data_IF_568684995748
#
_entry.id   IF_568684995748
#
_cell.length_a   1.000
_cell.length_b   1.000
_cell.length_c   1.000
_cell.angle_alpha   90.00
_cell.angle_beta   90.00
_cell.angle_gamma   90.00
#
_symmetry.space_group_name_H-M   'P 1'
#
loop_
_entity.id
_entity.type
_entity.pdbx_description
1 polymer ?
#
# COMPACT_ATOMS: atom_id res chain seq x y z
N UNK A 1 0.39 -27.02 -58.48
CA UNK A 1 -0.90 -27.60 -57.20
C UNK A 1 -0.59 -27.91 -56.75
N UNK A 2 -0.43 -27.60 -55.11
CA UNK A 2 0.24 -28.19 -54.16
C UNK A 2 -1.10 -28.85 -53.43
N UNK A 3 -1.05 -30.31 -53.62
CA UNK A 3 -2.11 -31.46 -53.20
C UNK A 3 -1.62 -31.54 -51.68
N UNK A 4 -2.83 -30.91 -51.01
CA UNK A 4 -3.05 -31.60 -49.41
C UNK A 4 -3.78 -32.64 -49.23
N UNK A 5 -2.34 -33.53 -48.93
CA UNK A 5 -2.22 -35.20 -48.32
C UNK A 5 -3.70 -34.86 -47.18
N UNK A 6 -4.54 -35.95 -47.58
CA UNK A 6 -5.86 -35.20 -46.41
C UNK A 6 -5.10 -36.23 -44.97
N UNK A 7 -5.37 -35.09 -44.61
CA UNK A 7 -4.68 -35.75 -42.47
C UNK A 7 -5.73 -37.31 -41.46
N UNK A 8 -4.79 -37.75 -41.32
CA UNK A 8 -5.62 -39.18 -40.86
C UNK A 8 -6.80 -38.28 -39.48
N UNK A 9 -7.50 -38.99 -39.44
CA UNK A 9 -8.76 -38.13 -38.10
C UNK A 9 -8.07 -38.30 -36.87
N UNK A 10 -7.32 -38.91 -36.41
CA UNK A 10 -6.43 -38.74 -34.90
C UNK A 10 -5.36 -37.57 -34.85
N UNK A 11 -4.72 -37.78 -36.42
CA UNK A 11 -3.84 -36.43 -36.57
C UNK A 11 -4.56 -35.02 -36.68
N UNK A 12 -5.31 -35.36 -36.88
CA UNK A 12 -5.99 -33.73 -36.55
C UNK A 12 -6.90 -33.77 -35.22
N UNK A 13 -6.55 -34.71 -34.37
CA UNK A 13 -7.16 -34.12 -32.70
C UNK A 13 -6.44 -34.32 -32.36
N UNK A 14 -5.18 -34.91 -32.48
CA UNK A 14 -3.47 -34.77 -31.81
C UNK A 14 -3.13 -32.72 -31.70
N UNK A 15 -3.11 -32.11 -33.28
CA UNK A 15 -2.98 -31.20 -33.64
C UNK A 15 -3.96 -29.89 -33.38
N UNK A 16 -5.07 -30.51 -33.13
CA UNK A 16 -6.83 -29.71 -32.30
C UNK A 16 -6.41 -29.08 -30.89
N UNK A 17 -5.93 -30.34 -30.28
CA UNK A 17 -5.66 -30.15 -29.06
C UNK A 17 -4.00 -29.55 -28.90
N UNK A 18 -2.92 -29.44 -29.60
CA UNK A 18 -1.70 -28.60 -29.52
C UNK A 18 -2.06 -27.40 -29.65
N UNK A 19 -3.31 -26.85 -30.84
CA UNK A 19 -3.47 -25.57 -30.72
C UNK A 19 -4.22 -24.99 -29.92
N UNK A 20 -5.02 -25.84 -29.04
CA UNK A 20 -6.19 -25.22 -28.16
C UNK A 20 -5.03 -25.05 -26.54
N UNK A 21 -4.39 -25.82 -26.79
CA UNK A 21 -3.09 -25.85 -25.67
C UNK A 21 -2.47 -24.74 -25.66
N UNK A 22 -1.76 -24.44 -26.85
CA UNK A 22 -1.03 -23.48 -26.93
C UNK A 22 -1.64 -22.33 -26.75
N UNK A 23 -2.82 -21.51 -27.39
CA UNK A 23 -4.19 -20.51 -27.59
C UNK A 23 -4.41 -20.80 -26.02
N UNK A 24 -4.36 -21.53 -25.02
CA UNK A 24 -4.11 -21.31 -23.72
C UNK A 24 -3.28 -20.58 -22.96
N UNK A 25 -1.92 -21.19 -23.20
CA UNK A 25 -0.56 -20.90 -23.09
C UNK A 25 -0.62 -19.48 -23.16
N UNK A 26 -0.81 -19.09 -24.47
CA UNK A 26 -0.58 -17.45 -24.76
C UNK A 26 -1.13 -16.37 -24.06
N UNK A 27 -2.86 -17.14 -24.01
CA UNK A 27 -3.41 -15.98 -23.18
C UNK A 27 -3.64 -15.94 -21.61
N UNK A 28 -2.70 -17.01 -21.05
CA UNK A 28 -1.97 -16.95 -19.80
C UNK A 28 -0.57 -16.00 -20.00
N UNK A 29 0.11 -15.64 -20.65
CA UNK A 29 1.43 -15.34 -20.81
C UNK A 29 0.58 -13.64 -21.29
N UNK A 30 -0.41 -13.59 -21.68
CA UNK A 30 -0.67 -12.19 -22.22
C UNK A 30 -1.67 -11.60 -20.90
N UNK A 31 -2.12 -12.47 -20.26
CA UNK A 31 -3.44 -11.65 -18.91
C UNK A 31 -2.19 -11.80 -17.69
N UNK A 32 -1.27 -12.55 -17.41
CA UNK A 32 -0.22 -12.09 -16.61
C UNK A 32 0.43 -10.65 -16.13
N UNK A 33 0.63 -10.07 -17.55
CA UNK A 33 0.94 -8.53 -17.08
C UNK A 33 -0.38 -7.68 -16.50
N UNK A 34 -1.38 -7.80 -17.06
CA UNK A 34 -2.56 -7.71 -16.71
C UNK A 34 -2.69 -7.35 -15.40
N UNK A 35 -2.51 -8.83 -14.66
CA UNK A 35 -2.55 -9.16 -13.45
C UNK A 35 -1.56 -8.69 -12.14
N UNK A 36 -0.28 -8.22 -12.79
CA UNK A 36 0.95 -7.11 -12.14
C UNK A 36 0.93 -6.21 -12.22
N UNK A 37 0.06 -5.62 -13.10
CA UNK A 37 -0.07 -4.32 -13.37
C UNK A 37 -0.19 -3.45 -12.09
N UNK A 38 0.70 -2.89 -11.23
CA UNK A 38 0.51 -2.18 -10.17
C UNK A 38 -0.27 -0.77 -10.28
N UNK A 39 -0.95 -0.57 -9.35
CA UNK A 39 -2.29 0.52 -9.50
C UNK A 39 -1.31 1.80 -9.96
N UNK A 40 -1.96 2.79 -10.45
CA UNK A 40 -0.96 3.93 -11.15
C UNK A 40 -1.27 5.01 -10.22
N UNK A 41 -2.07 4.59 -9.06
CA UNK A 41 -2.07 5.97 -8.05
C UNK A 41 -1.45 5.15 -6.89
N UNK A 42 -1.56 3.89 -6.09
CA UNK A 42 -0.46 3.59 -5.45
C UNK A 42 0.50 4.15 -4.89
N UNK A 43 1.17 4.63 -5.57
CA UNK A 43 2.64 5.54 -5.06
C UNK A 43 1.94 7.22 -4.46
N UNK A 44 0.72 7.92 -5.76
CA UNK A 44 0.66 8.75 -5.09
C UNK A 44 0.35 8.90 -3.86
N UNK A 45 -0.83 7.96 -3.46
CA UNK A 45 -1.58 7.68 -2.49
C UNK A 45 -0.90 7.44 -1.21
N UNK A 46 0.29 6.43 -1.65
CA UNK A 46 1.31 5.68 -0.15
C UNK A 46 1.91 7.17 0.38
N UNK A 47 2.61 7.92 -0.80
CA UNK A 47 3.86 9.49 -1.11
C UNK A 47 2.71 10.43 -0.62
N UNK A 48 1.35 10.88 -0.48
CA UNK A 48 1.32 11.80 0.57
C UNK A 48 0.61 11.52 1.37
N UNK A 49 1.00 10.21 1.79
CA UNK A 49 -0.07 9.91 3.32
C UNK A 49 1.32 9.51 4.15
N UNK A 50 2.53 9.58 3.35
CA UNK A 50 3.91 9.63 4.05
C UNK A 50 4.53 11.06 4.28
N UNK A 51 4.02 12.08 3.29
CA UNK A 51 4.69 13.62 3.58
C UNK A 51 3.52 13.93 4.34
N UNK A 52 2.19 13.99 4.29
CA UNK A 52 1.47 14.48 5.27
C UNK A 52 1.99 14.37 6.76
N UNK A 53 2.18 13.27 7.29
CA UNK A 53 2.96 12.62 8.86
C UNK A 53 4.23 13.23 8.56
N UNK A 54 5.00 13.24 7.84
CA UNK A 54 6.36 13.53 7.81
C UNK A 54 6.27 15.18 8.33
N UNK A 55 5.19 16.43 7.62
CA UNK A 55 5.22 17.55 7.92
C UNK A 55 4.28 17.48 9.17
N UNK A 56 3.06 17.26 9.66
CA UNK A 56 2.57 16.74 10.85
C UNK A 56 3.17 16.42 11.93
N UNK A 57 4.39 15.55 12.00
CA UNK A 57 5.06 15.25 12.94
C UNK A 57 5.78 16.74 13.95
N UNK A 58 6.53 17.31 13.26
CA UNK A 58 6.52 18.61 14.05
C UNK A 58 5.92 19.27 14.83
N UNK A 59 4.70 19.31 14.12
CA UNK A 59 3.27 19.90 13.97
C UNK A 59 2.84 19.59 15.93
N UNK A 60 2.85 18.27 16.00
CA UNK A 60 2.68 17.53 16.99
C UNK A 60 3.48 17.74 18.38
N UNK A 61 4.20 17.83 17.84
CA UNK A 61 5.84 18.27 18.74
C UNK A 61 5.17 19.60 19.80
N UNK A 62 4.97 20.65 18.60
CA UNK A 62 4.87 21.69 19.55
C UNK A 62 3.47 21.84 19.74
N UNK A 63 2.46 21.31 19.42
CA UNK A 63 1.69 20.62 20.20
C UNK A 63 1.55 20.09 21.46
N UNK A 64 2.34 19.31 21.93
CA UNK A 64 2.29 18.75 23.06
C UNK A 64 3.30 19.47 24.48
N UNK A 65 4.31 20.35 23.78
CA UNK A 65 4.98 21.36 24.27
C UNK A 65 3.82 22.39 24.74
N UNK A 66 3.23 23.12 23.72
CA UNK A 66 2.28 24.19 24.33
C UNK A 66 1.24 24.00 25.03
N UNK A 67 0.40 22.56 24.72
CA UNK A 67 -0.38 22.24 25.92
C UNK A 67 0.12 21.38 27.61
N UNK A 68 1.12 20.99 27.32
CA UNK A 68 2.01 20.96 28.50
C UNK A 68 2.32 22.01 29.03
N UNK A 69 2.95 22.72 29.02
CA UNK A 69 3.31 24.12 29.42
C UNK A 69 1.81 24.73 30.07
N UNK A 70 1.18 25.11 29.24
CA UNK A 70 -0.43 25.54 29.65
C UNK A 70 -0.93 24.58 30.66
N UNK A 71 -0.93 23.47 30.93
CA UNK A 71 -1.00 22.46 31.46
C UNK A 71 -0.29 22.52 33.10
N UNK A 72 0.75 22.71 32.80
CA UNK A 72 1.93 22.98 33.72
C UNK A 72 1.76 24.53 34.67
N UNK A 73 1.49 25.23 34.15
CA UNK A 73 1.34 26.84 34.82
C UNK A 73 0.05 26.94 35.09
N UNK A 74 -1.30 25.83 35.07
CA UNK A 74 -2.25 25.86 35.59
C UNK A 74 -3.64 26.68 34.61
N UNK A 75 -2.78 26.71 33.54
CA UNK A 75 -3.65 27.73 32.66
C UNK A 75 -4.56 26.65 31.64
N UNK A 76 -4.56 25.60 31.86
CA UNK A 76 -5.58 24.58 30.97
C UNK A 76 -5.54 23.46 32.19
N UNK A 77 -7.26 22.65 31.93
CA UNK A 77 -7.25 21.64 33.09
C UNK A 77 -6.41 20.74 32.14
N UNK A 78 -5.44 19.89 32.65
CA UNK A 78 -4.61 18.25 32.22
C UNK A 78 -5.87 17.92 31.71
N UNK A 79 -7.38 17.29 31.68
CA UNK A 79 -8.16 16.56 30.95
C UNK A 79 -7.31 17.27 29.10
N UNK A 80 -7.26 18.77 28.93
CA UNK A 80 -7.73 18.80 27.56
C UNK A 80 -5.18 18.73 27.07
N UNK A 81 -4.96 18.73 27.76
CA UNK A 81 -3.63 18.02 27.55
C UNK A 81 -3.81 16.33 27.07
N UNK A 82 -4.55 15.51 27.74
CA UNK A 82 -4.62 14.17 27.07
C UNK A 82 -5.71 14.08 26.34
N UNK A 83 -6.72 15.11 26.13
CA UNK A 83 -7.20 15.25 24.74
C UNK A 83 -6.43 15.01 23.35
N UNK A 84 -5.31 16.42 23.56
CA UNK A 84 -4.25 16.24 22.24
C UNK A 84 -3.40 14.72 22.15
N UNK A 85 -2.98 14.43 23.03
CA UNK A 85 -2.43 13.03 22.80
C UNK A 85 -3.04 12.02 22.31
N UNK A 86 -4.76 12.08 22.71
CA UNK A 86 -5.41 11.29 22.43
C UNK A 86 -5.50 11.57 20.72
N UNK A 87 -6.06 12.69 20.10
CA UNK A 87 -5.92 13.49 18.88
C UNK A 87 -4.96 13.09 18.18
N UNK A 88 -4.09 12.85 19.03
CA UNK A 88 -2.38 13.10 17.93
C UNK A 88 -2.56 11.13 17.78
N UNK A 89 -2.45 10.18 18.33
CA UNK A 89 -2.61 8.73 17.92
C UNK A 89 -3.79 8.74 17.55
N UNK A 90 -4.99 9.16 16.93
CA UNK A 90 -5.94 9.22 16.15
C UNK A 90 -5.25 9.68 14.75
N UNK A 91 -4.43 10.70 14.98
CA UNK A 91 -4.11 11.51 13.30
C UNK A 91 -2.98 10.18 12.65
N UNK A 92 -2.12 10.35 13.72
CA UNK A 92 -1.06 9.32 13.30
C UNK A 92 -0.93 8.04 12.87
N UNK A 93 -1.72 7.08 13.72
CA UNK A 93 -1.83 5.52 14.19
C UNK A 93 -0.86 4.89 14.57
N UNK A 94 -0.76 3.73 14.75
CA UNK A 94 0.04 2.80 16.17
C UNK A 94 1.35 2.76 15.34
N UNK A 95 1.83 2.73 14.09
CA UNK A 95 3.07 2.25 13.18
C UNK A 95 4.24 3.90 13.63
N UNK A 96 3.58 4.73 13.61
CA UNK A 96 4.04 6.30 14.17
C UNK A 96 4.38 6.13 15.22
N UNK A 97 3.88 6.00 16.12
CA UNK A 97 4.15 6.34 17.59
C UNK A 97 4.67 4.71 17.87
N UNK A 98 4.75 3.67 17.51
CA UNK A 98 5.61 2.38 17.65
C UNK A 98 7.23 3.01 17.30
N UNK A 99 6.89 3.77 15.94
CA UNK A 99 7.86 4.15 15.92
C UNK A 99 9.13 4.91 16.62
N UNK A 100 8.66 6.18 17.12
CA UNK A 100 8.53 7.19 17.94
C UNK A 100 9.44 6.78 19.14
N UNK A 101 8.31 5.45 19.85
CA UNK A 101 8.73 4.94 21.15
C UNK A 101 10.18 4.24 20.82
N UNK A 102 10.68 3.47 20.18
CA UNK A 102 11.46 2.87 19.19
C UNK A 102 13.05 3.65 19.36
N UNK A 103 12.71 4.37 18.23
CA UNK A 103 13.53 5.95 18.47
C UNK A 103 14.09 6.16 19.45
N UNK A 104 13.52 6.25 20.21
CA UNK A 104 13.47 6.95 22.01
C UNK A 104 14.64 5.50 22.77
N UNK A 105 14.68 4.90 22.46
CA UNK A 105 15.21 3.35 23.32
C UNK A 105 16.44 3.36 22.10
N UNK A 106 16.46 3.73 20.58
CA UNK A 106 17.10 3.37 20.10
C UNK A 106 17.35 1.95 19.38
N UNK A 107 16.03 1.56 19.39
CA UNK A 107 15.60 0.28 18.30
C UNK A 107 15.04 -0.05 17.14
#
# INVERSE_FOLDING_TARGET
MQTLKPTSSKQRMYTNKQMILFAVVLIAVVATPLTFAANPFQTGTTGLSADTKATLTPVAGIAVMVSGLGAATGRIPWMVFFGVIIAIVFIFGSDQIVSWVRALFGV
#
